data_IF_488082700310
#
_entry.id   IF_488082700310
#
_cell.length_a   1.000
_cell.length_b   1.000
_cell.length_c   1.000
_cell.angle_alpha   90.00
_cell.angle_beta   90.00
_cell.angle_gamma   90.00
#
_symmetry.space_group_name_H-M   'P 1'
#
loop_
_entity.id
_entity.type
_entity.pdbx_description
1 polymer ?
#
# COMPACT_ATOMS: atom_id res chain seq x y z
N UNK A 1 29.19 11.63 -17.52
CA UNK A 1 28.47 11.54 -16.49
C UNK A 1 26.88 12.19 -16.64
N UNK A 2 25.93 11.41 -16.75
CA UNK A 2 24.44 11.82 -17.21
C UNK A 2 24.21 11.35 -15.67
N UNK A 3 23.52 12.28 -14.84
CA UNK A 3 22.72 12.70 -13.75
C UNK A 3 21.71 13.42 -14.01
N UNK A 4 20.91 13.04 -14.28
CA UNK A 4 19.46 13.94 -14.42
C UNK A 4 18.96 12.92 -13.69
N UNK A 5 17.76 13.83 -13.53
CA UNK A 5 17.00 13.49 -12.51
C UNK A 5 15.92 12.19 -12.58
N UNK A 6 16.16 11.02 -12.38
CA UNK A 6 15.78 9.89 -13.03
C UNK A 6 14.32 10.01 -11.98
N UNK A 7 13.50 9.69 -13.13
CA UNK A 7 11.72 9.94 -13.03
C UNK A 7 11.43 8.48 -12.78
N UNK A 8 10.94 7.55 -11.64
CA UNK A 8 10.55 6.40 -11.29
C UNK A 8 9.15 6.77 -11.85
N UNK A 9 8.75 5.50 -12.86
CA UNK A 9 6.92 5.61 -12.65
C UNK A 9 6.29 4.55 -11.42
N UNK A 10 5.79 4.79 -11.42
CA UNK A 10 5.16 3.91 -9.95
C UNK A 10 3.53 3.55 -10.25
N UNK A 11 3.07 2.60 -9.79
CA UNK A 11 1.75 2.25 -9.80
C UNK A 11 0.77 2.57 -9.23
N UNK A 12 -0.54 3.31 -10.09
CA UNK A 12 -1.27 3.93 -9.85
C UNK A 12 -2.32 3.18 -9.83
N UNK A 13 -3.23 2.80 -9.11
CA UNK A 13 -4.44 2.62 -9.01
C UNK A 13 -5.77 3.39 -9.45
N UNK A 14 -6.66 2.60 -11.01
CA UNK A 14 -7.06 3.75 -11.79
C UNK A 14 -8.30 4.22 -10.81
N UNK A 15 -8.03 5.54 -10.98
CA UNK A 15 -9.95 6.20 -9.85
C UNK A 15 -9.61 6.16 -8.66
N UNK A 16 -8.23 6.13 -7.71
CA UNK A 16 -7.48 6.89 -6.59
C UNK A 16 -6.93 7.65 -6.65
N UNK A 17 -7.04 8.94 -6.27
CA UNK A 17 -5.67 9.98 -5.43
C UNK A 17 -4.92 8.80 -4.62
N UNK A 18 -3.86 9.42 -5.00
CA UNK A 18 -2.83 8.47 -3.85
C UNK A 18 -2.10 9.94 -3.43
N UNK A 19 -1.87 9.92 -1.96
CA UNK A 19 -0.80 10.68 -1.83
C UNK A 19 0.46 10.26 -1.54
N UNK A 20 1.55 11.18 -2.04
CA UNK A 20 3.25 11.13 -2.30
C UNK A 20 3.57 10.06 -0.37
N UNK A 21 2.57 10.30 0.84
CA UNK A 21 3.40 9.05 1.13
C UNK A 21 2.44 8.03 1.60
N UNK A 22 1.46 7.47 0.61
CA UNK A 22 0.98 6.10 -0.18
C UNK A 22 1.55 5.65 -0.45
N UNK A 23 2.88 6.22 -1.23
CA UNK A 23 3.57 5.45 -1.91
C UNK A 23 4.27 4.14 -1.57
N UNK A 24 4.61 3.08 -2.00
CA UNK A 24 5.54 2.33 -1.44
C UNK A 24 6.48 1.43 -2.07
N UNK A 25 7.27 1.06 -1.63
CA UNK A 25 8.30 -0.08 -2.97
C UNK A 25 7.48 -1.25 -3.57
N UNK A 26 6.89 -1.45 -3.23
CA UNK A 26 5.66 -2.69 -3.70
C UNK A 26 5.12 -1.76 -5.07
N UNK A 27 4.92 -0.21 -5.39
CA UNK A 27 4.34 0.31 -6.35
C UNK A 27 5.50 0.42 -7.44
N UNK A 28 6.65 0.62 -6.99
CA UNK A 28 7.47 0.58 -8.37
C UNK A 28 8.16 -1.09 -8.25
N UNK A 29 8.12 -2.11 -7.61
CA UNK A 29 8.40 -3.18 -7.82
C UNK A 29 7.34 -3.90 -9.18
N UNK A 30 5.80 -3.34 -8.43
CA UNK A 30 4.55 -3.58 -9.83
C UNK A 30 5.05 -2.89 -11.08
N UNK A 31 5.23 -1.97 -11.14
CA UNK A 31 5.60 -1.30 -12.43
C UNK A 31 6.53 -1.78 -12.96
N UNK A 32 7.64 -2.35 -12.44
CA UNK A 32 8.90 -2.48 -13.15
C UNK A 32 8.60 -4.62 -13.80
N UNK A 33 8.11 -5.36 -12.42
CA UNK A 33 7.71 -6.46 -12.52
C UNK A 33 6.58 -6.58 -14.13
N UNK A 34 5.78 -5.66 -14.37
CA UNK A 34 5.07 -5.41 -15.52
C UNK A 34 5.94 -4.85 -16.58
N UNK A 35 6.77 -4.35 -16.65
CA UNK A 35 7.56 -4.10 -17.43
C UNK A 35 8.52 -5.39 -18.25
N UNK A 36 8.90 -5.84 -16.82
CA UNK A 36 10.07 -7.38 -17.26
C UNK A 36 8.86 -8.14 -17.93
N UNK A 37 7.97 -8.57 -17.28
CA UNK A 37 6.97 -9.46 -17.56
C UNK A 37 6.67 -9.38 -19.04
N UNK A 38 6.09 -8.04 -19.92
CA UNK A 38 5.54 -7.98 -21.06
C UNK A 38 7.02 -7.66 -22.27
N UNK A 39 8.12 -7.65 -21.75
CA UNK A 39 9.34 -7.41 -22.57
C UNK A 39 10.11 -9.12 -22.98
N UNK A 40 10.10 -10.12 -21.94
CA UNK A 40 10.48 -11.53 -21.39
C UNK A 40 9.09 -12.26 -22.16
N UNK A 41 7.62 -11.80 -22.03
CA UNK A 41 6.84 -12.55 -23.05
C UNK A 41 6.90 -12.36 -24.73
N UNK A 42 7.14 -11.21 -24.90
CA UNK A 42 7.45 -10.79 -26.38
C UNK A 42 8.68 -11.91 -27.09
N UNK A 43 9.67 -12.11 -26.38
CA UNK A 43 10.87 -12.81 -26.80
C UNK A 43 10.49 -14.39 -26.45
N UNK A 44 9.81 -14.87 -26.03
CA UNK A 44 9.30 -16.36 -26.06
C UNK A 44 8.45 -16.89 -27.22
N UNK A 45 9.20 -17.52 -28.07
CA UNK A 45 8.36 -18.22 -28.96
C UNK A 45 7.17 -19.21 -28.81
N UNK A 46 7.08 -19.78 -27.60
CA UNK A 46 6.44 -21.15 -27.58
C UNK A 46 4.98 -20.30 -27.28
N UNK A 47 4.07 -20.73 -27.64
CA UNK A 47 2.59 -20.01 -26.81
C UNK A 47 1.95 -20.37 -25.85
N UNK A 48 2.73 -21.82 -25.72
CA UNK A 48 2.79 -22.53 -24.20
C UNK A 48 2.97 -21.89 -23.09
N UNK A 49 4.50 -21.17 -23.21
CA UNK A 49 5.05 -20.71 -22.52
C UNK A 49 4.56 -18.77 -22.19
N UNK A 50 4.02 -18.17 -23.36
CA UNK A 50 3.42 -17.25 -23.64
C UNK A 50 2.10 -17.02 -23.05
N UNK A 51 1.33 -18.35 -22.47
CA UNK A 51 0.23 -18.30 -21.64
C UNK A 51 0.57 -18.92 -20.18
N UNK A 52 1.26 -19.35 -19.92
CA UNK A 52 2.25 -19.89 -18.61
C UNK A 52 2.48 -18.61 -17.61
N UNK A 53 3.25 -17.81 -18.73
CA UNK A 53 3.76 -16.20 -18.21
C UNK A 53 2.23 -15.13 -17.72
N UNK A 54 1.72 -15.40 -18.74
CA UNK A 54 0.13 -14.51 -18.40
C UNK A 54 -0.08 -15.22 -16.87
N UNK A 55 -0.66 -16.21 -17.00
CA UNK A 55 -1.35 -16.88 -15.81
C UNK A 55 -0.81 -16.67 -14.30
N UNK A 56 0.86 -16.79 -14.43
CA UNK A 56 1.96 -16.40 -13.74
C UNK A 56 1.80 -14.94 -13.04
N UNK A 57 1.88 -14.02 -14.18
CA UNK A 57 1.70 -12.57 -14.10
C UNK A 57 0.22 -12.11 -13.79
N UNK A 58 -1.09 -12.87 -14.19
CA UNK A 58 -2.03 -12.17 -13.03
C UNK A 58 -2.32 -12.52 -11.95
N UNK A 59 -1.41 -14.19 -11.66
CA UNK A 59 -1.88 -14.43 -10.23
C UNK A 59 -1.25 -13.55 -9.38
N UNK A 60 0.10 -13.20 -9.62
CA UNK A 60 1.04 -12.37 -8.45
C UNK A 60 0.50 -10.93 -8.81
N UNK A 61 0.27 -10.19 -9.82
CA UNK A 61 -0.16 -9.00 -10.04
C UNK A 61 -1.64 -8.72 -8.96
N UNK A 62 -2.16 -9.71 -9.21
CA UNK A 62 -3.55 -9.61 -7.94
C UNK A 62 -3.15 -9.90 -6.91
N UNK A 63 -2.54 -11.10 -6.12
CA UNK A 63 -2.22 -11.35 -5.24
C UNK A 63 -1.37 -9.72 -4.67
N UNK A 64 -0.44 -9.17 -5.14
CA UNK A 64 0.63 -7.81 -4.68
C UNK A 64 -0.54 -7.05 -4.49
N UNK A 65 -1.38 -6.31 -5.64
CA UNK A 65 -2.32 -5.25 -5.41
C UNK A 65 -3.42 -5.39 -4.04
N UNK A 66 -3.44 -6.69 -3.76
CA UNK A 66 -4.60 -7.19 -2.97
C UNK A 66 -3.86 -7.01 -1.38
N UNK A 67 -2.29 -7.31 -1.57
CA UNK A 67 -1.54 -6.67 -0.41
C UNK A 67 -1.37 -5.38 -0.11
N UNK A 68 -1.21 -5.16 -1.25
CA UNK A 68 -1.17 -3.18 -0.73
C UNK A 68 -2.37 -2.70 -0.72
N UNK A 69 -3.49 -3.31 -0.80
CA UNK A 69 -4.84 -2.60 -0.25
C UNK A 69 -5.30 -3.30 1.23
N UNK A 70 -4.44 -4.23 1.73
CA UNK A 70 -4.82 -4.92 2.74
C UNK A 70 -3.74 -3.94 3.89
N UNK A 71 -2.81 -3.75 3.36
CA UNK A 71 -1.83 -2.94 4.18
C UNK A 71 -2.08 -0.95 4.52
N UNK A 72 -3.01 -0.53 3.42
CA UNK A 72 -3.33 0.63 3.45
C UNK A 72 -5.04 0.88 4.02
N UNK A 73 -5.44 -0.69 4.09
CA UNK A 73 -6.70 -0.75 5.46
C UNK A 73 -6.28 -0.96 6.52
N UNK A 74 -4.96 -1.70 7.04
CA UNK A 74 -4.40 -1.71 7.81
C UNK A 74 -3.64 -0.33 8.87
N UNK A 75 -3.23 0.56 7.76
CA UNK A 75 -2.84 1.52 8.48
C UNK A 75 -3.88 2.43 8.80
N UNK A 76 -5.30 2.61 8.51
CA UNK A 76 -6.41 3.43 8.52
C UNK A 76 -6.70 2.92 9.73
N UNK A 77 -7.10 1.55 10.33
CA UNK A 77 -7.63 0.88 11.31
C UNK A 77 -6.98 1.52 12.57
N UNK A 78 -5.07 1.53 12.44
CA UNK A 78 -4.12 1.55 13.37
C UNK A 78 -4.46 3.06 13.35
N UNK A 79 -4.70 4.09 12.79
CA UNK A 79 -4.83 5.98 13.41
C UNK A 79 -6.24 5.91 13.70
N UNK A 80 -7.27 5.03 13.43
CA UNK A 80 -8.30 5.08 14.01
C UNK A 80 -8.59 4.25 15.54
N UNK A 81 -7.81 3.24 15.64
CA UNK A 81 -7.37 2.90 17.19
C UNK A 81 -6.35 3.84 17.89
N UNK A 82 -5.37 4.36 17.73
CA UNK A 82 -4.61 5.47 17.71
C UNK A 82 -5.87 6.60 18.38
N UNK A 83 -6.83 7.04 17.84
CA UNK A 83 -7.66 8.29 17.96
C UNK A 83 -8.72 7.98 19.20
N UNK A 84 -8.81 6.75 19.05
CA UNK A 84 -9.62 5.98 20.21
C UNK A 84 -8.85 5.61 21.53
N UNK A 85 -8.38 5.28 21.34
CA UNK A 85 -7.23 5.03 22.71
C UNK A 85 -7.19 6.98 23.44
N UNK A 86 -6.82 7.80 22.80
CA UNK A 86 -6.40 9.14 23.17
C UNK A 86 -7.56 9.51 23.56
N UNK A 87 -8.80 8.98 22.97
CA UNK A 87 -10.38 9.60 23.52
C UNK A 87 -10.52 9.36 24.86
N UNK A 88 -9.92 7.92 24.76
CA UNK A 88 -10.60 7.15 26.19
C UNK A 88 -9.78 7.28 27.51
N UNK A 89 -8.59 7.60 27.04
CA UNK A 89 -7.83 8.44 27.91
C UNK A 89 -7.97 9.90 28.49
N UNK A 90 -8.51 10.43 27.45
CA UNK A 90 -8.90 11.89 27.88
C UNK A 90 -10.20 12.19 28.99
N UNK A 91 -11.09 11.18 28.22
CA UNK A 91 -12.38 10.48 29.22
C UNK A 91 -12.27 10.10 30.98
N UNK A 92 -10.96 9.34 30.74
CA UNK A 92 -10.25 8.89 31.89
C UNK A 92 -10.30 10.04 32.49
N UNK A 93 -8.64 10.66 32.24
CA UNK A 93 -8.22 12.02 32.74
C UNK A 93 -9.35 12.87 33.76
N UNK A 94 -10.56 12.62 32.48
CA UNK A 94 -11.76 13.79 33.38
C UNK A 94 -12.26 13.43 34.12
N UNK A 95 -12.56 12.32 34.46
CA UNK A 95 -13.61 11.61 35.43
C UNK A 95 -12.74 11.76 36.17
N UNK A 96 -11.32 11.58 36.68
CA UNK A 96 -10.48 11.37 37.76
C UNK A 96 -10.27 12.70 38.22
N UNK A 97 -10.68 13.77 37.67
CA UNK A 97 -10.72 15.48 38.15
C UNK A 97 -11.48 15.87 38.90
N UNK A 98 -12.83 15.15 38.04
CA UNK A 98 -13.86 15.57 38.90
C UNK A 98 -14.09 14.57 40.09
N UNK A 99 -13.47 13.14 40.27
CA UNK A 99 -13.72 12.85 41.56
C UNK A 99 -12.51 13.15 42.43
N UNK A 100 -11.72 13.37 42.13
CA UNK A 100 -10.76 14.52 42.98
C UNK A 100 -11.52 15.94 43.17
N UNK A 101 -12.39 16.67 42.42
CA UNK A 101 -13.30 17.80 42.86
C UNK A 101 -14.26 17.68 44.17
N UNK A 102 -15.01 16.26 43.38
CA UNK A 102 -15.77 16.01 44.82
C UNK A 102 -15.46 15.39 45.83
N UNK A 103 -14.44 14.65 45.99
CA UNK A 103 -13.88 14.33 47.76
C UNK A 103 -13.20 15.49 47.98
N UNK A 104 -12.43 16.49 47.79
CA UNK A 104 -12.56 17.91 48.07
C UNK A 104 -13.68 18.84 49.38
#
# INVERSE_FOLDING_TARGET
ADGGPHSVQVWCPKGQKRFPRDVTELDVVLTEFEKITANYKQSVELKICRKAINGFYSGFRDQLTNTMAEVQKLKSLKRENTKLATAINKKRRRLMEVKEELIR
#
